data_IF_798022868092
#
_entry.id   IF_798022868092
#
_cell.length_a   1.000
_cell.length_b   1.000
_cell.length_c   1.000
_cell.angle_alpha   90.00
_cell.angle_beta   90.00
_cell.angle_gamma   90.00
#
_symmetry.space_group_name_H-M   'P 1'
#
loop_
_entity.id
_entity.type
_entity.pdbx_description
1 polymer ?
#
# COMPACT_ATOMS: atom_id res chain seq x y z
N UNK A 1 5.04 3.23 -15.11
CA UNK A 1 3.90 3.25 -14.90
C UNK A 1 3.13 1.86 -15.75
N UNK A 2 1.76 1.32 -14.71
CA UNK A 2 1.37 -0.36 -15.50
C UNK A 2 0.44 -0.55 -14.77
N UNK A 3 -0.73 -0.86 -16.18
CA UNK A 3 -1.87 -1.18 -15.73
C UNK A 3 -1.89 -2.64 -15.83
N UNK A 4 -2.98 -3.13 -14.74
CA UNK A 4 -2.79 -4.35 -14.40
C UNK A 4 -4.35 -4.84 -14.02
N UNK A 5 -4.45 -6.07 -14.56
CA UNK A 5 -6.19 -6.29 -14.30
C UNK A 5 -5.86 -7.33 -13.20
N UNK A 6 -6.77 -8.14 -12.13
CA UNK A 6 -7.08 -9.12 -11.62
C UNK A 6 -8.30 -9.65 -11.34
N UNK A 7 -8.40 -10.61 -11.44
CA UNK A 7 -9.78 -11.83 -11.36
C UNK A 7 -10.09 -11.48 -9.89
N UNK A 8 -11.06 -11.79 -9.33
CA UNK A 8 -11.69 -11.37 -7.44
C UNK A 8 -10.92 -12.76 -7.06
N UNK A 9 -10.58 -12.69 -5.79
CA UNK A 9 -9.73 -13.46 -5.21
C UNK A 9 -8.07 -13.59 -5.46
N UNK A 10 -7.65 -12.93 -6.33
CA UNK A 10 -6.22 -12.69 -6.47
C UNK A 10 -5.63 -11.83 -5.57
N UNK A 11 -4.11 -12.28 -5.40
CA UNK A 11 -3.64 -11.24 -4.77
C UNK A 11 -3.12 -10.49 -5.82
N UNK A 12 -2.52 -9.15 -5.23
CA UNK A 12 -1.91 -8.13 -6.26
C UNK A 12 -0.44 -8.64 -5.24
N UNK A 13 -0.25 -8.80 -3.84
CA UNK A 13 0.84 -9.18 -3.20
C UNK A 13 0.38 -9.90 -1.89
N UNK A 14 1.37 -10.78 -1.12
CA UNK A 14 1.09 -11.40 0.11
C UNK A 14 2.22 -11.02 0.86
N UNK A 15 2.17 -11.48 2.18
CA UNK A 15 3.05 -10.63 3.13
C UNK A 15 4.13 -11.39 3.03
N UNK A 16 5.22 -10.73 3.33
CA UNK A 16 6.83 -11.59 3.14
C UNK A 16 7.17 -11.26 2.09
N UNK A 17 6.05 -10.69 0.91
CA UNK A 17 6.94 -10.51 -0.16
C UNK A 17 7.58 -9.30 -0.48
N UNK A 18 8.36 -9.18 -1.74
CA UNK A 18 9.10 -8.05 -1.91
C UNK A 18 8.45 -6.68 -2.10
N UNK A 19 8.63 -5.67 -1.69
CA UNK A 19 8.00 -4.74 -2.19
C UNK A 19 8.72 -3.20 -3.01
N UNK A 20 8.50 -3.74 -4.57
CA UNK A 20 9.06 -2.44 -5.53
C UNK A 20 8.39 -1.84 -5.94
N UNK A 21 7.06 -2.23 -5.64
CA UNK A 21 5.65 -1.29 -6.28
C UNK A 21 5.03 -0.68 -5.21
N UNK A 22 4.72 0.33 -5.42
CA UNK A 22 3.31 0.80 -5.11
C UNK A 22 1.78 0.89 -5.85
N UNK A 23 1.05 0.87 -5.29
CA UNK A 23 -0.17 0.65 -6.79
C UNK A 23 -1.69 1.75 -6.30
N UNK A 24 -2.38 1.95 -7.54
CA UNK A 24 -3.50 3.18 -7.11
C UNK A 24 -4.65 2.28 -7.75
N UNK A 25 -5.59 1.84 -7.30
CA UNK A 25 -6.71 1.26 -6.95
C UNK A 25 -7.29 2.12 -8.23
N UNK A 26 -7.67 1.45 -9.32
CA UNK A 26 -8.36 2.50 -10.22
C UNK A 26 -10.19 2.05 -10.31
N UNK A 27 -10.46 0.69 -10.10
CA UNK A 27 -11.49 -0.17 -10.23
C UNK A 27 -11.70 -1.23 -9.05
N UNK A 28 -12.85 -1.56 -9.04
CA UNK A 28 -12.73 -2.54 -7.45
C UNK A 28 -12.51 -2.70 -6.75
N UNK A 29 -12.54 -3.47 -5.68
CA UNK A 29 -12.47 -3.49 -4.29
C UNK A 29 -11.08 -4.21 -3.34
N UNK A 30 -10.42 -3.54 -3.12
CA UNK A 30 -9.26 -4.73 -2.34
C UNK A 30 -9.04 -4.64 -0.70
N UNK A 31 -8.84 -6.26 -0.06
CA UNK A 31 -9.06 -6.21 1.02
C UNK A 31 -7.38 -6.14 1.44
N UNK A 32 -7.04 -5.47 2.84
CA UNK A 32 -5.78 -5.87 3.31
C UNK A 32 -5.72 -7.10 4.49
N UNK A 33 -4.86 -7.74 4.30
CA UNK A 33 -5.41 -8.83 5.45
C UNK A 33 -3.65 -8.65 6.20
N UNK A 34 -3.87 -8.56 7.32
CA UNK A 34 -2.56 -8.98 8.49
C UNK A 34 -2.15 -10.72 8.46
N UNK A 35 -1.14 -11.16 8.73
CA UNK A 35 -0.65 -12.24 8.60
C UNK A 35 -1.40 -13.07 9.71
N UNK A 36 -1.90 -12.50 10.44
CA UNK A 36 -3.06 -13.26 11.97
C UNK A 36 -4.30 -13.29 11.53
N UNK A 37 -4.51 -12.87 10.63
CA UNK A 37 -6.07 -13.04 9.47
C UNK A 37 -6.37 -14.59 9.48
N UNK A 38 -6.88 -15.31 9.69
CA UNK A 38 -7.45 -16.50 9.54
C UNK A 38 -8.74 -16.53 8.80
N UNK A 39 -9.55 -15.06 8.87
CA UNK A 39 -11.36 -15.04 8.11
C UNK A 39 -10.67 -14.84 7.22
N UNK A 40 -12.25 -14.49 6.51
CA UNK A 40 -12.34 -14.03 4.83
C UNK A 40 -12.50 -12.94 4.82
N UNK A 41 -12.79 -12.00 5.98
CA UNK A 41 -12.93 -10.22 6.39
C UNK A 41 -11.37 -9.61 6.47
N UNK A 42 -11.59 -8.97 5.61
CA UNK A 42 -10.46 -7.67 5.22
C UNK A 42 -10.00 -6.98 6.54
N UNK A 43 -8.76 -7.09 6.96
CA UNK A 43 -8.44 -6.18 8.26
C UNK A 43 -8.75 -4.29 7.93
N UNK A 44 -8.17 -4.00 6.63
CA UNK A 44 -8.66 -3.30 5.73
C UNK A 44 -9.16 -3.24 4.27
N UNK A 45 -9.78 -1.89 4.22
CA UNK A 45 -10.21 -1.48 2.78
C UNK A 45 -9.61 -0.55 1.86
N UNK A 46 -9.54 -1.03 0.67
CA UNK A 46 -9.11 0.22 -0.29
C UNK A 46 -10.24 0.20 -1.49
N UNK A 47 -10.19 1.34 -1.21
CA UNK A 47 -11.21 1.71 -2.55
C UNK A 47 -11.12 2.48 -3.44
N UNK A 48 -11.41 2.55 -4.70
CA UNK A 48 -11.10 2.95 -5.95
C UNK A 48 -10.43 4.76 -6.00
N UNK A 49 -9.69 5.17 -6.22
CA UNK A 49 -8.87 6.22 -6.17
C UNK A 49 -7.81 6.13 -5.10
N UNK A 50 -8.01 5.03 -4.65
CA UNK A 50 -6.66 4.93 -3.05
C UNK A 50 -5.44 4.08 -3.94
N UNK A 51 -4.26 5.07 -2.87
CA UNK A 51 -3.42 4.17 -3.11
C UNK A 51 -3.20 2.99 -1.97
N UNK A 52 -2.72 2.20 -2.26
CA UNK A 52 -1.70 1.13 -1.54
C UNK A 52 -0.55 -0.02 -1.53
N UNK A 53 -0.28 -0.21 -0.69
CA UNK A 53 1.17 -0.90 -1.08
C UNK A 53 2.42 0.17 -0.57
N UNK A 54 2.32 1.17 -0.51
CA UNK A 54 3.53 2.52 -0.14
C UNK A 54 4.03 2.12 0.53
N UNK A 55 3.57 1.44 1.91
CA UNK A 55 4.80 1.50 3.10
C UNK A 55 5.90 0.81 2.90
N UNK A 56 5.46 -0.36 2.18
CA UNK A 56 6.99 -1.03 2.13
C UNK A 56 8.17 -0.62 0.99
N UNK A 57 7.35 0.01 -0.05
CA UNK A 57 8.01 1.20 -0.53
C UNK A 57 9.15 2.23 -0.27
N UNK A 58 8.07 3.10 0.42
CA UNK A 58 8.69 3.84 1.64
C UNK A 58 9.56 3.76 2.53
N UNK A 59 9.19 2.13 3.28
CA UNK A 59 10.37 1.98 4.48
C UNK A 59 11.07 1.27 3.62
N UNK A 60 11.21 0.99 2.69
CA UNK A 60 12.09 -0.62 2.15
C UNK A 60 12.47 -1.57 2.52
N UNK A 61 10.82 -2.24 3.16
CA UNK A 61 10.27 -3.34 3.77
C UNK A 61 10.05 -4.20 2.84
N UNK A 62 10.18 -5.64 3.71
CA UNK A 62 8.88 -6.77 3.06
C UNK A 62 7.72 -6.39 3.21
N UNK A 63 6.46 -6.70 2.46
CA UNK A 63 5.14 -6.56 2.79
C UNK A 63 4.52 -7.01 3.89
N UNK A 64 4.35 -6.24 5.02
CA UNK A 64 3.83 -7.14 6.10
C UNK A 64 2.54 -7.46 6.16
N UNK A 65 1.71 -7.17 4.96
CA UNK A 65 0.21 -7.74 5.02
C UNK A 65 0.32 -8.14 3.50
N UNK A 66 -1.13 -8.63 3.53
CA UNK A 66 -1.57 -9.44 1.80
C UNK A 66 -2.64 -8.35 0.92
N UNK A 67 -2.52 -7.99 0.25
CA UNK A 67 -3.77 -7.63 -0.73
C UNK A 67 -4.24 -7.81 -1.87
N UNK A 68 -5.57 -8.51 -1.47
CA UNK A 68 -6.28 -9.58 -2.20
C UNK A 68 -7.67 -8.79 -2.59
N UNK A 69 -7.89 -8.91 -3.89
CA UNK A 69 -8.98 -8.27 -4.88
C UNK A 69 -9.76 -9.31 -4.40
N UNK A 70 -10.86 -8.26 -3.55
CA UNK A 70 -12.31 -8.68 -3.22
C UNK A 70 -13.59 -8.40 -4.39
N UNK A 71 -13.21 -7.91 -5.34
CA UNK A 71 -13.51 -7.97 -6.48
C UNK A 71 -12.36 -8.15 -7.50
N UNK A 72 -13.02 -7.90 -8.83
CA UNK A 72 -12.65 -8.22 -10.28
C UNK A 72 -11.85 -6.31 -9.82
N UNK A 73 -10.39 -6.46 -10.13
CA UNK A 73 -9.75 -5.04 -10.04
C UNK A 73 -8.84 -4.71 -11.16
N UNK A 74 -8.75 -3.43 -11.56
CA UNK A 74 -7.97 -2.60 -12.62
C UNK A 74 -6.73 -1.84 -11.23
N UNK A 75 -5.69 -1.79 -11.38
CA UNK A 75 -4.77 -1.16 -10.21
C UNK A 75 -3.19 -0.68 -11.38
N UNK A 76 -2.67 0.51 -11.28
CA UNK A 76 -1.77 1.28 -12.20
C UNK A 76 -0.81 0.64 -10.77
N UNK A 77 0.44 0.12 -11.13
CA UNK A 77 1.54 0.21 -10.95
C UNK A 77 2.42 0.82 -10.96
N UNK A 78 3.59 1.42 -9.50
CA UNK A 78 4.02 2.44 -9.84
C UNK A 78 5.61 1.70 -9.16
N UNK A 79 6.98 1.57 -9.88
CA UNK A 79 8.12 1.41 -8.84
C UNK A 79 8.33 2.36 -8.23
N UNK A 80 9.29 1.97 -7.03
CA UNK A 80 9.57 2.69 -6.24
C UNK A 80 11.08 3.99 -6.93
N UNK A 81 11.43 3.68 -7.87
CA UNK A 81 11.90 4.87 -8.86
C UNK A 81 11.17 5.68 -9.38
N UNK A 82 10.10 5.42 -10.15
CA UNK A 82 9.25 6.36 -10.62
C UNK A 82 8.73 6.87 -9.57
N UNK A 83 7.87 6.44 -8.62
CA UNK A 83 7.82 6.89 -7.16
C UNK A 83 8.36 8.50 -6.94
N UNK A 84 9.72 8.42 -6.73
CA UNK A 84 10.66 8.79 -6.34
C UNK A 84 10.92 10.20 -7.35
N UNK A 85 10.66 9.57 -8.64
CA UNK A 85 10.79 11.11 -9.76
C UNK A 85 9.46 12.07 -9.79
N UNK A 86 8.29 10.82 -9.70
CA UNK A 86 7.46 11.76 -9.71
C UNK A 86 7.64 12.85 -8.38
N UNK A 87 7.93 12.31 -7.16
CA UNK A 87 8.16 13.10 -6.34
C UNK A 87 9.02 14.36 -6.10
N UNK A 88 10.47 14.04 -6.64
CA UNK A 88 11.10 15.08 -6.91
C UNK A 88 10.76 16.20 -8.06
N UNK A 89 9.74 16.02 -9.24
CA UNK A 89 9.43 16.88 -9.93
C UNK A 89 7.87 17.22 -9.43
N UNK A 90 7.35 17.26 -7.98
CA UNK A 90 5.90 17.93 -7.47
C UNK A 90 6.95 19.22 -7.19
N UNK A 91 5.31 19.92 -7.00
CA UNK A 91 5.85 21.41 -6.32
C UNK A 91 6.22 20.80 -4.76
N UNK A 92 6.49 22.21 -4.10
CA UNK A 92 7.85 21.61 -3.09
C UNK A 92 6.91 21.64 -1.51
N UNK A 93 5.79 22.40 -2.12
CA UNK A 93 4.76 22.47 -0.82
C UNK A 93 4.00 20.52 -0.46
N UNK A 94 3.94 20.12 -2.05
CA UNK A 94 3.09 19.20 -2.34
C UNK A 94 3.79 18.08 -1.47
N UNK A 95 5.37 17.87 -1.86
CA UNK A 95 6.28 16.93 -1.89
C UNK A 95 6.66 17.18 0.16
N UNK A 96 6.67 18.28 0.18
CA UNK A 96 6.61 18.60 2.02
C UNK A 96 5.44 17.71 2.68
N UNK A 97 3.93 17.28 1.79
CA UNK A 97 2.73 16.95 2.65
C UNK A 97 2.56 16.01 2.47
N UNK A 98 3.36 15.36 1.29
CA UNK A 98 3.41 14.07 1.19
C UNK A 98 4.51 13.25 2.21
N UNK A 99 5.13 13.98 2.54
CA UNK A 99 6.59 13.49 3.59
C UNK A 99 5.65 13.88 4.86
N UNK A 100 4.97 14.95 5.42
CA UNK A 100 4.69 14.59 6.90
C UNK A 100 3.25 13.87 7.12
N UNK A 101 2.69 13.33 5.87
CA UNK A 101 1.70 12.11 5.87
C UNK A 101 2.79 11.27 5.95
N UNK A 102 3.32 10.97 5.50
CA UNK A 102 4.04 9.54 5.81
C UNK A 102 4.49 8.94 7.14
N UNK A 103 5.06 10.22 7.27
CA UNK A 103 5.74 9.95 8.83
C UNK A 103 4.35 9.81 9.70
N UNK A 104 3.37 10.76 9.44
CA UNK A 104 1.69 10.34 10.28
C UNK A 104 1.47 9.51 10.14
N UNK A 105 1.91 8.55 9.68
CA UNK A 105 0.66 7.01 8.89
C UNK A 105 2.11 6.32 9.47
N UNK A 106 3.12 6.51 9.87
CA UNK A 106 3.81 5.31 10.29
C UNK A 106 4.08 5.40 11.74
N UNK A 107 4.24 6.53 12.74
CA UNK A 107 3.64 6.67 13.70
C UNK A 107 2.08 5.94 14.24
N UNK A 108 1.38 6.26 13.23
CA UNK A 108 -0.12 5.56 13.53
C UNK A 108 0.22 3.89 13.55
N UNK A 109 0.53 3.25 12.75
CA UNK A 109 1.05 1.58 12.48
C UNK A 109 2.29 1.37 13.53
N UNK A 110 3.07 2.51 14.34
CA UNK A 110 3.68 1.70 15.20
C UNK A 110 3.22 0.91 16.62
N UNK A 111 3.21 0.15 16.97
CA UNK A 111 3.06 -0.40 18.14
C UNK A 111 3.47 0.26 19.72
N UNK A 112 1.75 0.24 20.20
CA UNK A 112 2.18 0.76 21.24
C UNK A 112 2.58 -0.03 22.49
N UNK A 113 4.13 0.17 22.63
CA UNK A 113 4.77 -0.37 23.65
C UNK A 113 4.38 -0.17 24.89
N UNK A 114 3.91 -1.04 25.91
CA UNK A 114 3.62 -0.66 27.22
C UNK A 114 5.08 -0.67 27.94
N UNK A 115 5.70 -1.76 27.64
CA UNK A 115 7.30 -1.64 28.54
C UNK A 115 7.70 0.35 28.45
N UNK A 116 7.53 0.66 27.17
CA UNK A 116 7.64 1.87 27.03
C UNK A 116 7.39 3.16 27.97
N UNK A 117 7.51 2.59 28.77
CA UNK A 117 6.91 3.47 29.41
C UNK A 117 7.97 3.39 30.02
#
# INVERSE_FOLDING_TARGET
MEKLDFKQGQYVFRAGDGAGYLFLLIKGEIGIFLPTNETKEPNFHVGENEIFGEMGVIEDSLRSAGARCMTDCTVISLSKKEYEKKLNESDPFIKGLLRLLSIRLREMLKPKTLGSK
#
